data_IF_389143109303
#
_entry.id   IF_389143109303
#
_cell.length_a   1.000
_cell.length_b   1.000
_cell.length_c   1.000
_cell.angle_alpha   90.00
_cell.angle_beta   90.00
_cell.angle_gamma   90.00
#
_symmetry.space_group_name_H-M   'P 1'
#
loop_
_entity.id
_entity.type
_entity.pdbx_description
1 polymer ?
#
# COMPACT_ATOMS: atom_id res chain seq x y z
N UNK A 1 11.82 16.83 -19.82
CA UNK A 1 11.81 15.79 -18.87
C UNK A 1 10.52 15.40 -18.84
N UNK A 2 10.29 14.09 -18.71
CA UNK A 2 8.92 13.49 -18.45
C UNK A 2 8.39 13.55 -17.34
N UNK A 3 7.48 13.98 -16.75
CA UNK A 3 6.89 14.08 -15.29
C UNK A 3 5.76 12.42 -15.45
N UNK A 4 6.42 11.62 -13.93
CA UNK A 4 5.47 10.81 -13.26
C UNK A 4 5.18 10.88 -11.95
N UNK A 5 4.09 10.59 -11.97
CA UNK A 5 3.41 10.18 -10.83
C UNK A 5 3.04 8.95 -9.83
N UNK A 6 4.01 9.19 -8.82
CA UNK A 6 3.77 7.87 -8.11
C UNK A 6 3.50 7.85 -6.66
N UNK A 7 2.97 6.95 -6.22
CA UNK A 7 1.73 7.01 -4.80
C UNK A 7 1.92 5.55 -3.98
N UNK A 8 2.14 5.88 -2.99
CA UNK A 8 2.85 4.33 -1.95
C UNK A 8 2.35 5.35 -0.37
N UNK A 9 1.91 4.31 0.41
CA UNK A 9 2.34 3.83 1.65
C UNK A 9 3.50 4.44 2.60
N UNK A 10 3.32 5.92 3.26
CA UNK A 10 4.79 5.61 4.08
C UNK A 10 5.42 4.78 5.07
N UNK A 11 6.11 3.91 4.15
CA UNK A 11 6.17 2.57 4.83
C UNK A 11 7.78 2.30 4.30
N UNK A 12 8.50 1.36 5.50
CA UNK A 12 10.36 1.64 5.11
C UNK A 12 10.51 0.73 3.56
N UNK A 13 9.76 -0.10 3.09
CA UNK A 13 9.79 -0.92 1.80
C UNK A 13 9.88 -0.03 0.75
N UNK A 14 9.22 1.29 0.76
CA UNK A 14 9.34 2.56 0.17
C UNK A 14 10.46 3.36 0.01
N UNK A 15 11.34 3.41 0.84
CA UNK A 15 12.70 3.65 1.00
C UNK A 15 13.54 3.92 -0.40
N UNK A 16 13.50 2.68 -1.18
CA UNK A 16 14.31 2.61 -2.42
C UNK A 16 14.18 3.77 -3.54
N UNK A 17 12.82 4.11 -3.60
CA UNK A 17 11.97 5.35 -4.46
C UNK A 17 12.50 6.40 -3.92
N UNK A 18 12.67 6.87 -2.57
CA UNK A 18 12.76 8.16 -2.26
C UNK A 18 14.18 8.26 -2.24
N UNK A 19 15.32 7.46 -1.93
CA UNK A 19 16.62 6.97 -2.30
C UNK A 19 17.21 7.30 -3.80
N UNK A 20 16.50 6.52 -4.27
CA UNK A 20 16.69 6.88 -6.31
C UNK A 20 16.54 8.12 -6.22
N UNK A 21 14.80 8.77 -5.68
CA UNK A 21 14.93 10.07 -6.25
C UNK A 21 16.31 11.60 -5.55
N UNK A 22 16.65 11.08 -4.58
CA UNK A 22 17.50 12.16 -3.84
C UNK A 22 19.01 12.00 -5.23
N UNK A 23 19.22 10.34 -5.28
CA UNK A 23 20.24 10.84 -5.94
C UNK A 23 20.41 10.96 -7.70
N UNK A 24 19.15 11.36 -7.64
CA UNK A 24 18.87 11.58 -9.00
C UNK A 24 19.11 11.07 -10.42
N UNK A 25 18.67 9.34 -10.04
CA UNK A 25 18.72 8.27 -10.69
C UNK A 25 17.84 8.18 -11.50
N UNK A 26 16.50 9.14 -10.99
CA UNK A 26 15.57 8.76 -12.56
C UNK A 26 15.85 9.95 -13.00
N UNK A 27 16.11 11.35 -13.21
CA UNK A 27 17.04 12.45 -13.90
C UNK A 27 17.46 11.98 -14.80
N UNK A 28 18.24 11.24 -14.26
CA UNK A 28 19.28 11.25 -15.19
C UNK A 28 19.11 10.10 -16.62
N UNK A 29 17.96 9.33 -16.21
CA UNK A 29 16.71 8.89 -17.00
C UNK A 29 15.57 9.48 -18.06
N UNK A 30 15.67 11.28 -17.65
CA UNK A 30 15.10 12.11 -18.47
C UNK A 30 13.93 12.01 -17.44
N UNK A 31 13.65 11.86 -16.47
CA UNK A 31 11.98 11.17 -15.91
C UNK A 31 12.21 12.00 -14.33
N UNK A 32 10.96 12.95 -14.31
CA UNK A 32 10.68 13.93 -13.05
C UNK A 32 9.75 12.53 -12.03
N UNK A 33 10.03 12.11 -11.12
CA UNK A 33 9.20 11.79 -10.42
C UNK A 33 8.89 11.74 -9.36
N UNK A 34 7.38 12.03 -9.11
CA UNK A 34 7.19 12.48 -7.85
C UNK A 34 6.28 11.75 -7.35
N UNK A 35 6.88 11.82 -5.61
CA UNK A 35 6.16 10.65 -4.65
C UNK A 35 5.13 11.51 -3.77
N UNK A 36 4.43 10.84 -3.39
CA UNK A 36 3.38 11.25 -2.64
C UNK A 36 3.02 10.45 -1.53
N UNK A 37 3.04 9.84 -0.28
CA UNK A 37 2.74 9.22 0.46
C UNK A 37 1.49 9.53 0.65
N UNK A 38 0.62 8.67 0.71
CA UNK A 38 -0.83 7.97 0.97
C UNK A 38 -1.13 7.04 2.50
N UNK A 39 -1.16 7.62 3.58
CA UNK A 39 -0.89 7.10 4.63
C UNK A 39 -2.69 6.50 4.74
N UNK A 40 -2.95 6.52 4.32
CA UNK A 40 -4.83 6.10 4.30
C UNK A 40 -4.71 4.19 3.25
N UNK A 41 -3.61 4.47 2.66
CA UNK A 41 -3.45 2.74 2.41
C UNK A 41 -4.23 2.32 1.14
N UNK A 42 -4.41 1.19 1.01
CA UNK A 42 -4.83 0.74 -0.73
C UNK A 42 -6.56 1.26 -1.03
N UNK A 43 -7.33 1.50 -0.73
CA UNK A 43 -8.56 1.99 -0.93
C UNK A 43 -8.09 3.46 -1.27
N UNK A 44 -7.37 4.43 -1.17
CA UNK A 44 -7.31 5.11 -1.20
C UNK A 44 -6.44 5.43 -2.91
N UNK A 45 -5.35 4.34 -2.60
CA UNK A 45 -4.49 4.70 -4.19
C UNK A 45 -5.31 4.10 -5.04
N UNK A 46 -6.13 2.96 -4.69
CA UNK A 46 -7.33 2.60 -5.94
C UNK A 46 -7.87 3.70 -6.53
N UNK A 47 -8.65 4.72 -5.95
CA UNK A 47 -9.26 5.89 -6.00
C UNK A 47 -8.78 6.61 -6.45
N UNK A 48 -7.25 6.60 -6.34
CA UNK A 48 -6.16 8.07 -7.39
C UNK A 48 -5.67 7.35 -8.25
N UNK A 49 -5.78 6.11 -8.56
CA UNK A 49 -5.58 5.11 -9.46
C UNK A 49 -6.72 5.70 -11.02
N UNK A 50 -8.30 5.59 -10.41
CA UNK A 50 -9.02 5.78 -10.81
C UNK A 50 -9.76 6.95 -11.15
N UNK A 51 -9.20 8.03 -10.81
CA UNK A 51 -9.33 9.42 -10.76
C UNK A 51 -8.56 9.98 -11.43
N UNK A 52 -7.06 9.05 -11.95
CA UNK A 52 -6.16 9.77 -12.80
C UNK A 52 -5.18 10.61 -11.78
N UNK A 53 -5.63 10.56 -10.84
CA UNK A 53 -4.68 11.71 -9.49
C UNK A 53 -3.11 11.06 -9.49
N UNK A 54 -2.91 9.64 -9.63
CA UNK A 54 -1.56 9.41 -9.88
C UNK A 54 -1.04 8.31 -11.67
N UNK A 55 -0.14 8.17 -11.56
CA UNK A 55 0.08 7.50 -13.07
C UNK A 55 0.98 5.83 -12.34
N UNK A 56 1.03 5.78 -11.23
CA UNK A 56 1.84 4.51 -10.59
C UNK A 56 1.62 4.30 -9.20
N UNK A 57 0.72 3.25 -8.98
CA UNK A 57 0.74 3.41 -7.10
C UNK A 57 1.40 1.72 -6.53
N UNK A 58 2.41 1.68 -5.66
CA UNK A 58 2.73 0.64 -5.11
C UNK A 58 1.71 0.07 -4.22
N UNK A 59 0.77 -0.72 -4.43
CA UNK A 59 -0.19 -0.61 -3.42
C UNK A 59 -0.57 -2.76 -3.03
N UNK A 60 -1.21 -2.67 -2.19
CA UNK A 60 -1.16 -4.49 -2.17
C UNK A 60 -2.11 -5.20 -2.87
N UNK A 61 -1.17 -6.03 -3.25
CA UNK A 61 -2.02 -7.19 -4.30
C UNK A 61 -3.81 -7.52 -4.46
N UNK A 62 -4.09 -7.89 -3.41
CA UNK A 62 -5.40 -8.41 -3.24
C UNK A 62 -6.64 -6.92 -3.54
N UNK A 63 -6.27 -5.76 -2.66
CA UNK A 63 -6.73 -4.66 -3.10
C UNK A 63 -6.86 -4.37 -4.11
N UNK A 64 -6.42 -4.26 -4.98
CA UNK A 64 -6.16 -3.63 -6.88
C UNK A 64 -6.63 -4.70 -7.51
N UNK A 65 -6.48 -5.80 -7.00
CA UNK A 65 -7.44 -6.95 -8.16
C UNK A 65 -8.26 -7.08 -7.53
N UNK A 66 -9.01 -7.02 -6.40
CA UNK A 66 -10.42 -6.83 -6.55
C UNK A 66 -11.00 -5.42 -6.82
N UNK A 67 -10.21 -4.28 -6.89
CA UNK A 67 -10.55 -2.84 -7.45
C UNK A 67 -10.67 -3.19 -9.17
N UNK A 68 -9.99 -4.08 -9.54
CA UNK A 68 -9.58 -3.83 -10.97
C UNK A 68 -11.05 -4.38 -12.35
N UNK A 69 -11.62 -5.76 -10.53
CA UNK A 69 -12.80 -7.05 -11.23
C UNK A 69 -14.14 -5.82 -11.05
N UNK A 70 -13.68 -4.91 -10.06
CA UNK A 70 -14.54 -3.59 -10.15
C UNK A 70 -14.79 -2.85 -10.80
N UNK A 71 -13.72 -2.60 -12.14
CA UNK A 71 -13.85 -1.69 -13.23
C UNK A 71 -12.55 -0.84 -13.40
N UNK A 72 -11.34 -0.70 -12.62
CA UNK A 72 -10.53 0.50 -12.09
C UNK A 72 -10.03 -0.43 -13.53
N UNK A 73 -9.47 0.53 -14.48
CA UNK A 73 -8.66 0.23 -15.59
C UNK A 73 -6.96 0.11 -15.47
N UNK A 74 -6.54 -0.03 -14.86
CA UNK A 74 -5.60 -0.16 -14.22
C UNK A 74 -4.74 -1.16 -14.49
N UNK A 75 -3.34 -1.71 -14.62
CA UNK A 75 -2.52 -2.83 -15.04
C UNK A 75 -1.93 -3.10 -13.97
N UNK A 76 -1.39 -4.41 -13.62
CA UNK A 76 -0.12 -5.25 -12.70
C UNK A 76 0.99 -4.82 -13.50
N UNK A 77 1.73 -4.12 -13.73
CA UNK A 77 2.81 -4.18 -14.82
C UNK A 77 4.45 -4.71 -13.61
N UNK A 78 4.08 -4.67 -12.28
CA UNK A 78 5.50 -5.94 -11.99
C UNK A 78 5.01 -5.68 -10.36
N UNK A 79 5.75 -6.95 -9.85
CA UNK A 79 5.68 -7.50 -8.37
C UNK A 79 6.82 -7.20 -7.39
N UNK A 80 6.39 -5.60 -6.80
CA UNK A 80 7.68 -5.18 -6.38
C UNK A 80 8.17 -5.70 -5.34
N UNK A 81 7.22 -6.29 -4.27
CA UNK A 81 7.83 -7.22 -3.09
C UNK A 81 7.16 -8.34 -2.92
N UNK A 82 8.00 -9.80 -3.71
CA UNK A 82 7.60 -11.28 -3.73
C UNK A 82 7.17 -11.66 -2.43
N UNK A 83 8.17 -11.62 -1.67
CA UNK A 83 7.66 -12.34 -0.33
C UNK A 83 6.76 -11.70 0.36
N UNK A 84 5.75 -12.53 1.16
CA UNK A 84 4.31 -12.61 1.57
C UNK A 84 4.82 -11.84 2.51
N UNK A 85 3.61 -10.95 3.68
CA UNK A 85 3.79 -10.32 4.31
C UNK A 85 3.35 -11.09 5.52
N UNK A 86 4.00 -10.57 6.51
CA UNK A 86 3.86 -12.08 7.65
C UNK A 86 3.24 -11.05 8.69
N UNK A 87 1.94 -11.28 8.87
CA UNK A 87 1.10 -10.25 9.88
C UNK A 87 1.04 -10.69 11.40
N UNK A 88 1.17 -9.97 12.05
CA UNK A 88 1.34 -10.11 13.50
C UNK A 88 -0.14 -9.81 14.43
N UNK A 89 -0.54 -10.33 15.57
CA UNK A 89 -1.47 -9.64 15.94
C UNK A 89 -1.35 -9.28 17.30
N UNK A 90 -1.02 -8.35 17.49
CA UNK A 90 -0.52 -7.56 18.58
C UNK A 90 -1.76 -7.15 19.84
N UNK A 91 -1.62 -6.86 20.93
CA UNK A 91 -2.45 -6.59 22.48
C UNK A 91 -1.70 -5.77 23.10
N UNK A 92 -2.06 -5.11 24.19
CA UNK A 92 -1.65 -4.14 25.10
C UNK A 92 -0.71 -5.52 25.80
N UNK A 93 0.24 -4.89 26.32
CA UNK A 93 1.25 -5.99 26.78
C UNK A 93 0.73 -6.51 28.54
N UNK A 94 0.06 -5.16 28.78
CA UNK A 94 -0.99 -5.14 30.14
C UNK A 94 -1.69 -5.78 30.12
N UNK A 95 -2.29 -6.67 28.80
CA UNK A 95 -3.76 -6.98 28.90
C UNK A 95 -3.87 -8.30 29.34
N UNK A 96 -5.32 -8.70 29.58
CA UNK A 96 -5.25 -10.23 29.76
C UNK A 96 -5.24 -11.01 28.53
N UNK A 97 -4.97 -10.72 27.70
CA UNK A 97 -5.24 -11.69 26.21
C UNK A 97 -3.70 -12.26 25.89
N UNK A 98 -3.83 -13.40 26.26
CA UNK A 98 -2.25 -14.37 26.11
C UNK A 98 -2.25 -15.24 24.56
N UNK A 99 -3.63 -15.64 24.21
CA UNK A 99 -3.44 -16.58 23.00
C UNK A 99 -4.88 -15.95 22.15
N UNK A 100 -4.82 -16.56 21.00
CA UNK A 100 -5.86 -16.08 19.73
C UNK A 100 -7.38 -16.38 20.42
N UNK A 101 -7.21 -17.60 20.83
CA UNK A 101 -9.18 -17.88 21.40
C UNK A 101 -9.40 -16.71 22.01
N UNK A 102 -8.81 -16.03 23.01
CA UNK A 102 -8.93 -14.93 23.99
C UNK A 102 -9.71 -13.84 23.33
N UNK A 103 -9.36 -13.62 21.94
CA UNK A 103 -10.08 -12.34 21.28
C UNK A 103 -10.99 -12.79 20.22
N UNK A 104 -11.87 -13.70 20.95
CA UNK A 104 -13.48 -13.95 20.79
C UNK A 104 -13.75 -13.01 21.20
N UNK A 105 -15.11 -12.45 20.17
CA UNK A 105 -15.91 -11.17 20.66
C UNK A 105 -15.53 -9.89 20.92
N UNK A 106 -14.00 -9.89 20.59
CA UNK A 106 -13.55 -8.93 20.86
C UNK A 106 -13.58 -7.77 19.82
N UNK A 107 -13.01 -6.50 19.98
CA UNK A 107 -12.91 -5.45 18.85
C UNK A 107 -11.31 -5.45 18.13
N UNK A 108 -11.36 -5.49 16.91
CA UNK A 108 -10.22 -5.71 16.24
C UNK A 108 -9.47 -4.57 15.72
N UNK A 109 -8.62 -3.70 15.94
CA UNK A 109 -8.09 -2.16 15.17
C UNK A 109 -7.49 -2.99 13.86
N UNK A 110 -8.05 -2.42 12.57
CA UNK A 110 -7.31 -2.52 11.22
C UNK A 110 -6.57 -0.93 10.94
N UNK A 111 -5.68 -0.81 10.17
CA UNK A 111 -5.09 0.24 9.61
C UNK A 111 -5.95 0.26 8.03
N UNK A 112 -7.13 -0.88 7.78
CA UNK A 112 -7.67 -0.58 6.25
C UNK A 112 -8.99 -1.49 6.67
N UNK A 113 -10.11 -0.95 5.88
CA UNK A 113 -11.61 -1.73 6.11
C UNK A 113 -10.77 -3.56 6.11
N UNK A 114 -11.31 -4.26 6.45
CA UNK A 114 -11.30 -5.22 6.66
C UNK A 114 -12.86 -5.98 6.32
N UNK A 115 -13.45 -6.42 5.36
CA UNK A 115 -14.48 -7.31 5.32
C UNK A 115 -14.05 -8.86 6.17
N UNK A 116 -14.51 -8.79 7.20
CA UNK A 116 -14.58 -10.02 7.92
C UNK A 116 -16.17 -10.79 7.51
N UNK A 117 -15.75 -11.66 7.05
CA UNK A 117 -17.64 -12.41 6.54
C UNK A 117 -17.32 -13.56 7.47
N UNK A 118 -18.91 -12.88 8.50
CA UNK A 118 -19.08 -13.67 9.24
C UNK A 118 -19.27 -15.36 8.83
#
# INVERSE_FOLDING_TARGET
MKTIKIAGVPEHFNLPWHLCIENGEFEAQGIDLQWTDVPEGTGKLCQMLRNEETDIAVILTEGIIKDIVAGNPSKIVQVYVQSPLIWGIHVDAKSKYEKLSDLENTKVASAELVLVRN
#
